data_IF_620044398384
#
_entry.id   IF_620044398384
#
_cell.length_a   1.000
_cell.length_b   1.000
_cell.length_c   1.000
_cell.angle_alpha   90.00
_cell.angle_beta   90.00
_cell.angle_gamma   90.00
#
_symmetry.space_group_name_H-M   'P 1'
#
loop_
_entity.id
_entity.type
_entity.pdbx_description
1 polymer ?
#
# COMPACT_ATOMS: atom_id res chain seq x y z
N UNK A 1 16.23 51.94 17.84
CA UNK A 1 15.18 51.50 17.03
C UNK A 1 15.50 50.51 17.20
N UNK A 2 14.91 49.52 17.73
CA UNK A 2 14.29 47.88 17.42
C UNK A 2 13.50 48.05 15.86
N UNK A 3 13.91 47.34 15.08
CA UNK A 3 13.18 46.65 13.75
C UNK A 3 12.37 45.40 14.23
N UNK A 4 11.30 45.62 14.33
CA UNK A 4 10.03 44.74 14.24
C UNK A 4 10.80 43.59 13.02
N UNK A 5 10.74 42.02 12.70
CA UNK A 5 10.90 41.44 11.10
C UNK A 5 9.56 41.35 10.51
N UNK A 6 9.08 42.44 9.66
CA UNK A 6 7.88 42.17 8.67
C UNK A 6 7.14 41.02 8.11
N UNK A 7 6.54 40.14 8.96
CA UNK A 7 6.64 38.80 8.77
C UNK A 7 4.99 38.84 7.21
N UNK A 8 5.40 38.94 5.72
CA UNK A 8 4.52 38.70 4.82
C UNK A 8 3.86 37.17 4.76
N UNK A 9 2.73 36.54 5.35
CA UNK A 9 1.73 35.70 5.26
C UNK A 9 0.33 35.82 5.72
N UNK A 10 -0.13 34.57 5.86
CA UNK A 10 -1.41 34.56 5.82
C UNK A 10 -1.16 33.45 7.43
N UNK A 11 -2.24 33.78 8.42
CA UNK A 11 -1.99 33.08 9.62
C UNK A 11 -3.48 32.17 9.97
N UNK A 12 -3.64 31.24 10.45
CA UNK A 12 -5.07 30.42 10.39
C UNK A 12 -4.93 30.46 11.79
N UNK A 13 -6.09 31.07 12.10
CA UNK A 13 -6.83 30.99 13.50
C UNK A 13 -7.95 30.42 13.87
N UNK A 14 -8.19 29.76 15.06
CA UNK A 14 -9.32 28.39 15.77
C UNK A 14 -9.84 29.31 16.04
N UNK A 15 -11.12 30.12 15.91
CA UNK A 15 -12.37 30.42 17.39
C UNK A 15 -12.71 29.47 17.88
N UNK A 16 -12.76 29.50 19.24
CA UNK A 16 -12.88 28.46 20.15
C UNK A 16 -14.58 28.97 20.55
N UNK A 17 -15.32 30.00 19.91
CA UNK A 17 -16.63 30.27 20.25
C UNK A 17 -17.34 29.88 19.15
N UNK A 18 -16.89 29.94 17.84
CA UNK A 18 -17.92 29.56 16.50
C UNK A 18 -17.00 28.45 15.94
N UNK A 19 -15.86 27.85 16.37
CA UNK A 19 -15.37 26.57 15.91
C UNK A 19 -14.82 26.43 14.60
N UNK A 20 -14.93 28.09 14.22
CA UNK A 20 -14.38 28.36 12.77
C UNK A 20 -13.03 29.18 12.43
N UNK A 21 -12.19 27.94 11.84
CA UNK A 21 -11.07 28.80 11.30
C UNK A 21 -10.68 29.76 10.07
N UNK A 22 -10.43 31.14 11.10
CA UNK A 22 -10.31 32.37 10.01
C UNK A 22 -8.38 32.70 9.50
N UNK A 23 -8.59 33.18 8.23
CA UNK A 23 -6.80 33.40 8.24
C UNK A 23 -7.05 35.34 8.15
N UNK A 24 -5.85 35.36 8.96
CA UNK A 24 -5.83 36.64 9.55
C UNK A 24 -4.44 37.09 8.34
N UNK A 25 -4.33 38.59 8.08
CA UNK A 25 -1.99 38.89 7.63
C UNK A 25 -1.45 38.77 8.63
N UNK A 26 -0.81 38.29 8.63
CA UNK A 26 0.66 37.91 9.40
C UNK A 26 1.09 39.07 9.73
N UNK A 27 0.65 40.28 9.27
CA UNK A 27 1.02 41.65 9.98
C UNK A 27 0.16 41.89 11.75
N UNK A 28 -0.67 41.23 11.97
CA UNK A 28 -1.83 41.15 13.05
C UNK A 28 -0.85 39.76 14.14
N UNK A 29 0.73 39.35 13.85
CA UNK A 29 0.74 38.56 15.04
C UNK A 29 1.20 39.40 15.94
N UNK A 30 0.90 38.43 17.24
CA UNK A 30 0.54 38.95 18.68
C UNK A 30 -0.54 40.05 18.98
N UNK A 31 -1.56 40.16 18.60
CA UNK A 31 -2.33 40.93 18.61
C UNK A 31 -4.09 40.16 18.72
N UNK A 32 -4.82 40.78 19.01
CA UNK A 32 -6.20 40.68 19.04
C UNK A 32 -7.18 41.16 17.98
N UNK A 33 -7.50 40.11 17.65
CA UNK A 33 -8.49 39.77 15.94
C UNK A 33 -10.26 39.66 16.75
N UNK A 34 -10.98 40.20 16.47
CA UNK A 34 -12.22 39.89 16.57
C UNK A 34 -12.79 38.45 15.23
N UNK A 35 -12.78 37.47 15.62
CA UNK A 35 -13.92 36.67 14.77
C UNK A 35 -14.76 37.21 13.81
N UNK A 36 -14.52 36.95 12.70
CA UNK A 36 -15.57 37.71 11.56
C UNK A 36 -17.22 36.67 11.54
N UNK A 37 -16.71 35.57 12.22
CA UNK A 37 -18.38 34.80 12.43
C UNK A 37 -18.96 35.25 13.81
N UNK A 38 -18.73 35.46 14.95
CA UNK A 38 -18.62 35.48 16.33
C UNK A 38 -18.65 36.84 16.92
N UNK A 39 -17.59 37.50 16.25
CA UNK A 39 -17.33 38.95 17.47
C UNK A 39 -16.68 38.46 18.36
N UNK A 40 -15.53 37.43 18.65
CA UNK A 40 -15.08 37.10 19.75
C UNK A 40 -13.56 37.31 19.71
N UNK A 41 -12.88 37.80 20.32
CA UNK A 41 -11.86 38.32 20.64
C UNK A 41 -10.85 37.26 20.65
N UNK A 42 -9.79 37.15 19.14
CA UNK A 42 -8.65 35.63 19.47
C UNK A 42 -7.44 36.18 19.33
N UNK A 43 -6.49 35.57 20.18
CA UNK A 43 -5.05 35.66 20.00
C UNK A 43 -4.79 35.50 18.70
N UNK A 44 -3.73 36.15 18.04
CA UNK A 44 -3.00 35.79 16.99
C UNK A 44 -2.07 35.56 17.57
N UNK A 45 -1.56 34.24 18.14
CA UNK A 45 -0.24 33.78 18.77
C UNK A 45 0.39 33.59 17.49
N UNK A 46 1.61 33.28 17.14
CA UNK A 46 2.42 32.75 16.32
C UNK A 46 2.63 31.22 17.21
N UNK A 47 2.32 30.34 16.34
CA UNK A 47 2.40 28.93 16.62
C UNK A 47 3.64 28.65 16.40
N UNK A 48 4.73 28.59 17.15
CA UNK A 48 6.05 27.92 17.23
C UNK A 48 5.82 26.46 16.54
N UNK A 49 5.49 26.54 15.18
CA UNK A 49 5.89 25.56 14.30
C UNK A 49 7.25 24.81 14.20
N UNK A 50 7.59 24.80 15.35
CA UNK A 50 8.99 23.78 15.23
C UNK A 50 8.72 22.91 14.42
N UNK A 51 9.23 22.86 13.06
CA UNK A 51 9.31 21.90 12.33
C UNK A 51 9.21 20.48 13.13
N UNK A 52 8.31 20.02 13.76
CA UNK A 52 9.06 18.42 14.16
C UNK A 52 8.58 17.53 13.49
N UNK A 53 9.80 16.80 13.17
CA UNK A 53 9.63 15.96 12.55
C UNK A 53 8.87 14.93 12.64
N UNK A 54 7.43 14.76 12.16
CA UNK A 54 6.60 13.88 12.43
C UNK A 54 7.37 12.65 11.85
N UNK A 55 7.15 11.82 12.86
CA UNK A 55 7.40 10.53 12.77
C UNK A 55 6.27 9.69 12.24
N UNK A 56 6.74 9.36 10.83
CA UNK A 56 5.58 8.53 10.38
C UNK A 56 4.51 7.43 10.99
N UNK A 57 3.63 7.86 10.40
CA UNK A 57 2.35 6.92 11.66
C UNK A 57 2.97 5.40 10.60
N UNK A 58 2.39 4.30 11.48
CA UNK A 58 2.65 3.20 10.77
C UNK A 58 1.60 3.01 9.68
N UNK A 59 0.78 3.58 9.25
CA UNK A 59 -0.03 4.15 8.13
C UNK A 59 0.85 4.18 7.04
N UNK A 60 1.59 5.52 7.45
CA UNK A 60 2.06 6.49 6.23
C UNK A 60 3.75 5.39 5.77
N UNK A 61 3.99 4.57 6.86
CA UNK A 61 4.97 3.91 6.32
C UNK A 61 4.26 2.43 6.03
N UNK A 62 3.20 2.00 6.04
CA UNK A 62 2.82 1.08 4.94
C UNK A 62 2.64 1.25 4.01
N UNK A 63 1.78 2.56 3.46
CA UNK A 63 1.61 3.20 2.50
C UNK A 63 2.88 3.25 1.93
N UNK A 64 4.07 3.71 2.17
CA UNK A 64 5.45 3.45 1.14
C UNK A 64 5.24 2.59 0.73
N UNK A 65 5.37 1.46 1.49
CA UNK A 65 5.84 -0.17 1.02
C UNK A 65 4.93 -0.54 0.26
N UNK A 66 3.82 -0.43 0.36
CA UNK A 66 2.65 -0.35 -0.98
C UNK A 66 2.92 0.17 -2.16
N UNK A 67 3.20 1.17 -2.06
CA UNK A 67 3.79 2.21 -3.23
C UNK A 67 5.07 1.68 -4.15
N UNK A 68 6.05 1.45 -3.08
CA UNK A 68 7.54 1.07 -3.40
C UNK A 68 7.18 -0.33 -4.41
N UNK A 69 6.38 -1.23 -3.42
CA UNK A 69 5.67 -2.96 -4.22
C UNK A 69 5.20 -2.64 -5.39
N UNK A 70 4.34 -1.61 -5.93
CA UNK A 70 3.42 -1.40 -7.20
C UNK A 70 4.65 -0.57 -8.00
N UNK A 71 5.36 0.25 -7.46
CA UNK A 71 6.48 0.93 -8.48
C UNK A 71 7.52 -0.21 -9.00
N UNK A 72 8.01 -0.97 -8.48
CA UNK A 72 8.80 -2.04 -8.92
C UNK A 72 8.13 -3.27 -9.88
N UNK A 73 6.60 -3.36 -9.58
CA UNK A 73 5.80 -4.02 -10.22
C UNK A 73 5.67 -3.45 -11.89
N UNK A 74 5.32 -1.80 -11.77
CA UNK A 74 5.48 -1.47 -12.98
C UNK A 74 6.49 -1.33 -13.81
N UNK A 75 7.34 -1.36 -13.10
CA UNK A 75 8.96 -1.10 -13.84
C UNK A 75 9.54 -2.52 -14.18
N UNK A 76 8.85 -3.52 -13.95
CA UNK A 76 9.40 -4.55 -14.14
C UNK A 76 8.78 -5.07 -15.51
N UNK A 77 9.64 -5.75 -16.76
CA UNK A 77 9.49 -5.74 -18.10
C UNK A 77 9.10 -7.29 -18.02
N UNK A 78 8.90 -7.53 -16.97
CA UNK A 78 8.46 -9.33 -16.78
C UNK A 78 6.67 -8.69 -15.99
N UNK A 79 5.74 -9.35 -17.31
CA UNK A 79 4.29 -9.81 -16.64
C UNK A 79 3.86 -10.79 -15.92
N UNK A 80 3.41 -10.97 -14.82
CA UNK A 80 3.16 -12.18 -14.29
C UNK A 80 1.69 -12.86 -15.00
N UNK A 81 1.98 -14.16 -14.85
CA UNK A 81 1.08 -14.92 -15.35
C UNK A 81 0.45 -16.23 -14.83
N UNK A 82 -0.82 -16.28 -14.53
CA UNK A 82 -1.25 -17.53 -13.81
C UNK A 82 -0.25 -18.28 -14.66
N UNK A 83 0.07 -19.81 -14.67
CA UNK A 83 -0.10 -21.28 -14.92
C UNK A 83 -0.58 -21.91 -14.20
N UNK A 84 -0.97 -23.50 -14.69
CA UNK A 84 -1.05 -24.23 -13.97
C UNK A 84 -0.29 -25.68 -14.11
N UNK A 85 -0.19 -26.83 -13.23
CA UNK A 85 0.60 -28.01 -13.46
C UNK A 85 -0.58 -29.04 -12.95
N UNK A 86 -0.87 -29.91 -13.89
CA UNK A 86 -1.44 -31.52 -13.46
C UNK A 86 -1.00 -32.59 -13.26
N UNK A 87 -1.32 -33.08 -11.89
CA UNK A 87 -0.58 -34.02 -11.87
C UNK A 87 -2.08 -35.29 -11.69
N UNK A 88 -1.74 -36.13 -12.44
CA UNK A 88 -2.56 -37.78 -12.47
C UNK A 88 -2.26 -38.75 -12.08
N UNK A 89 -3.48 -39.09 -11.70
CA UNK A 89 -3.25 -40.82 -10.80
C UNK A 89 -2.67 -41.28 -11.95
N UNK A 90 -1.70 -42.14 -12.08
CA UNK A 90 -1.35 -42.77 -13.54
C UNK A 90 -1.63 -44.73 -12.64
N UNK A 91 -1.83 -45.44 -13.42
CA UNK A 91 -1.99 -47.04 -13.23
C UNK A 91 -0.83 -47.20 -11.78
N UNK A 92 0.22 -46.78 -12.25
CA UNK A 92 0.93 -47.41 -10.95
C UNK A 92 1.77 -46.47 -9.92
N UNK A 93 0.72 -45.41 -9.52
CA UNK A 93 1.24 -43.98 -8.93
C UNK A 93 0.11 -44.27 -7.97
N UNK A 94 0.69 -44.78 -6.68
CA UNK A 94 -0.44 -44.24 -5.30
C UNK A 94 -0.72 -42.77 -4.81
N UNK A 95 -1.66 -42.55 -4.38
CA UNK A 95 -1.73 -41.10 -3.85
C UNK A 95 -0.92 -40.44 -3.36
N UNK A 96 -0.25 -41.12 -2.73
CA UNK A 96 0.78 -40.16 -1.40
C UNK A 96 1.81 -40.03 -2.47
N UNK A 97 2.52 -41.05 -4.03
CA UNK A 97 3.42 -40.91 -4.49
C UNK A 97 3.03 -39.43 -5.48
N UNK A 98 1.52 -39.07 -5.97
CA UNK A 98 1.39 -37.84 -6.58
C UNK A 98 1.33 -37.22 -6.01
N UNK A 99 0.98 -36.99 -4.47
CA UNK A 99 0.69 -35.82 -3.50
C UNK A 99 2.26 -35.14 -3.33
N UNK A 100 3.15 -36.54 -3.55
CA UNK A 100 4.62 -35.94 -3.28
C UNK A 100 5.08 -35.67 -4.69
N UNK A 101 5.00 -35.82 -5.97
CA UNK A 101 5.48 -35.25 -7.09
C UNK A 101 4.65 -33.81 -6.94
N UNK A 102 3.32 -33.36 -7.02
CA UNK A 102 3.09 -32.30 -6.16
C UNK A 102 4.11 -31.23 -5.88
N UNK A 103 4.07 -31.55 -4.40
CA UNK A 103 5.07 -31.04 -3.33
C UNK A 103 6.80 -30.98 -4.16
N UNK A 104 7.11 -32.04 -4.35
CA UNK A 104 8.22 -31.51 -5.31
C UNK A 104 8.12 -30.25 -6.01
N UNK A 105 7.37 -30.37 -7.07
CA UNK A 105 7.39 -29.36 -7.58
C UNK A 105 7.07 -28.17 -7.38
N UNK A 106 6.15 -28.00 -6.48
CA UNK A 106 5.88 -26.60 -5.28
C UNK A 106 7.06 -26.08 -4.59
N UNK A 107 8.15 -27.43 -4.49
CA UNK A 107 8.90 -26.80 -3.26
C UNK A 107 9.98 -26.16 -4.44
N UNK A 108 9.91 -26.76 -6.11
CA UNK A 108 10.98 -26.31 -6.85
C UNK A 108 10.67 -24.70 -7.59
N UNK A 109 9.39 -24.29 -6.67
CA UNK A 109 8.87 -22.85 -7.56
C UNK A 109 9.73 -21.66 -6.83
N UNK A 110 9.51 -20.75 -7.02
CA UNK A 110 9.91 -18.91 -6.09
C UNK A 110 9.28 -18.96 -5.43
N UNK A 111 9.83 -18.67 -3.88
CA UNK A 111 8.90 -18.55 -2.74
C UNK A 111 7.58 -17.95 -3.13
N UNK A 112 7.57 -16.75 -3.92
CA UNK A 112 6.42 -15.85 -4.22
C UNK A 112 5.88 -16.43 -5.16
N UNK A 113 6.15 -17.66 -6.07
CA UNK A 113 5.46 -17.91 -6.87
C UNK A 113 4.27 -19.20 -6.95
N UNK A 114 3.81 -19.41 -5.87
CA UNK A 114 2.94 -20.40 -5.68
C UNK A 114 1.50 -19.76 -4.76
N UNK A 115 0.73 -19.97 -5.90
CA UNK A 115 -0.41 -18.92 -6.00
C UNK A 115 -1.31 -20.36 -4.99
N UNK A 116 -1.25 -21.78 -5.52
CA UNK A 116 -2.70 -22.34 -4.60
C UNK A 116 -2.49 -23.76 -5.15
N UNK A 117 -2.74 -24.89 -4.54
CA UNK A 117 -2.84 -26.41 -4.54
C UNK A 117 -4.10 -26.87 -4.10
N UNK A 118 -5.14 -27.48 -5.38
CA UNK A 118 -6.37 -27.82 -5.21
C UNK A 118 -5.99 -29.34 -5.86
N UNK A 119 -6.96 -30.30 -5.07
CA UNK A 119 -6.87 -31.23 -5.66
C UNK A 119 -8.44 -32.05 -6.09
N UNK A 120 -8.93 -33.11 -6.51
CA UNK A 120 -9.53 -34.05 -7.03
C UNK A 120 -9.63 -35.05 -6.43
N UNK A 121 -10.31 -35.82 -5.82
CA UNK A 121 -10.60 -37.43 -5.79
C UNK A 121 -11.75 -37.96 -6.44
N UNK A 122 -11.51 -38.85 -7.10
CA UNK A 122 -13.13 -39.52 -8.12
C UNK A 122 -12.55 -40.59 -8.27
N UNK A 123 -13.91 -41.81 -7.82
CA UNK A 123 -13.72 -42.95 -8.05
C UNK A 123 -13.84 -44.03 -8.96
N UNK A 124 -13.23 -43.24 -10.09
CA UNK A 124 -12.33 -43.35 -11.63
C UNK A 124 -11.04 -42.99 -11.46
N UNK A 125 -10.42 -44.03 -12.85
CA UNK A 125 -8.89 -43.88 -13.12
C UNK A 125 -9.19 -42.96 -14.07
N UNK A 126 -8.07 -41.90 -13.42
CA UNK A 126 -8.14 -40.75 -13.88
C UNK A 126 -8.91 -39.67 -12.96
N UNK A 127 -10.05 -39.84 -12.37
CA UNK A 127 -10.26 -39.06 -11.52
C UNK A 127 -9.84 -38.10 -10.16
N UNK A 128 -8.72 -38.85 -10.24
CA UNK A 128 -7.93 -38.26 -8.83
C UNK A 128 -6.79 -36.82 -9.59
N UNK A 129 -6.33 -36.16 -9.31
CA UNK A 129 -5.98 -35.15 -9.83
C UNK A 129 -5.56 -33.98 -8.97
N UNK A 130 -4.30 -34.03 -8.71
CA UNK A 130 -3.38 -32.49 -8.06
C UNK A 130 -3.03 -31.46 -8.97
N UNK A 131 -3.54 -30.10 -8.57
CA UNK A 131 -3.61 -29.22 -9.63
C UNK A 131 -2.62 -27.90 -8.75
N UNK A 132 -1.68 -27.98 -9.19
CA UNK A 132 -0.63 -26.54 -9.05
C UNK A 132 -0.82 -25.17 -9.68
N UNK A 133 -1.64 -24.34 -8.94
CA UNK A 133 -1.57 -22.81 -9.76
C UNK A 133 -0.03 -22.07 -9.21
N UNK A 134 0.86 -21.58 -10.70
CA UNK A 134 1.58 -20.05 -9.89
C UNK A 134 1.68 -19.66 -11.01
N UNK A 135 2.53 -18.13 -10.46
CA UNK A 135 3.01 -17.60 -11.33
C UNK A 135 4.33 -17.31 -12.03
N UNK A 136 4.36 -17.48 -13.27
CA UNK A 136 5.41 -17.25 -13.86
C UNK A 136 5.62 -15.55 -14.66
N UNK A 137 6.95 -15.56 -14.59
CA UNK A 137 7.34 -14.34 -15.38
C UNK A 137 7.43 -14.63 -16.66
N UNK A 138 6.74 -13.32 -17.57
CA UNK A 138 6.77 -13.96 -19.25
C UNK A 138 7.47 -12.19 -19.45
N UNK A 139 8.35 -12.20 -20.34
CA UNK A 139 8.48 -11.05 -20.91
C UNK A 139 7.70 -11.10 -21.93
N UNK A 140 7.38 -9.44 -22.31
CA UNK A 140 6.30 -8.31 -22.76
C UNK A 140 6.35 -9.27 -24.00
N UNK A 141 7.50 -9.72 -24.72
CA UNK A 141 7.75 -10.08 -26.11
C UNK A 141 7.09 -11.14 -26.53
N UNK A 142 6.99 -12.23 -25.17
CA UNK A 142 6.29 -13.87 -25.40
C UNK A 142 4.86 -13.27 -25.16
N UNK A 143 4.61 -12.68 -24.71
CA UNK A 143 2.76 -12.22 -24.39
C UNK A 143 1.84 -12.75 -25.50
N UNK A 144 2.50 -11.90 -26.96
CA UNK A 144 1.72 -11.67 -27.96
C UNK A 144 1.73 -12.99 -28.78
N UNK A 145 2.32 -13.74 -28.59
CA UNK A 145 2.62 -15.54 -29.12
C UNK A 145 1.45 -16.34 -28.92
#
# INVERSE_FOLDING_TARGET
MDQTPEFEGTVNVYCPGCRTTSSFDGRHLGEFAPCPQCGLSIGIEPSDETTVDVEKTPYEFACDKQQESNRRFRESKDLMRVEFRVFRLQMLTTWEGLCQQAADFANSLPPDSLINISHSSGQGIGSTAVTIWYWTRVSRDDWDR
#
